data_IF_458678405441
#
_entry.id   IF_458678405441
#
_cell.length_a   1.000
_cell.length_b   1.000
_cell.length_c   1.000
_cell.angle_alpha   90.00
_cell.angle_beta   90.00
_cell.angle_gamma   90.00
#
_symmetry.space_group_name_H-M   'P 1'
#
loop_
_entity.id
_entity.type
_entity.pdbx_description
1 polymer ?
#
# COMPACT_ATOMS: atom_id res chain seq x y z
N UNK A 1 7.32 -20.08 -18.28
CA UNK A 1 7.07 -19.90 -19.61
C UNK A 1 6.89 -18.31 -19.40
N UNK A 2 5.72 -17.48 -18.43
CA UNK A 2 5.40 -16.53 -18.54
C UNK A 2 6.89 -15.62 -19.33
N UNK A 3 7.58 -15.29 -18.04
CA UNK A 3 8.79 -14.63 -17.98
C UNK A 3 9.91 -15.10 -19.45
N UNK A 4 9.89 -15.99 -19.91
CA UNK A 4 10.23 -16.33 -21.42
C UNK A 4 9.86 -15.38 -22.48
N UNK A 5 8.51 -15.04 -22.14
CA UNK A 5 7.64 -13.65 -23.41
C UNK A 5 8.45 -12.47 -23.40
N UNK A 6 9.18 -12.50 -22.39
CA UNK A 6 10.04 -10.67 -22.12
C UNK A 6 11.71 -11.36 -22.14
N UNK A 7 11.65 -11.93 -21.66
CA UNK A 7 13.41 -12.75 -21.76
C UNK A 7 13.46 -14.14 -22.29
N UNK A 8 13.32 -14.63 -23.60
CA UNK A 8 13.26 -15.98 -24.14
C UNK A 8 14.10 -16.64 -23.69
N UNK A 9 15.80 -16.34 -23.33
CA UNK A 9 16.90 -17.16 -22.87
C UNK A 9 16.94 -17.46 -21.70
N UNK A 10 16.11 -17.02 -20.92
CA UNK A 10 16.10 -17.72 -19.34
C UNK A 10 15.90 -19.14 -18.91
N UNK A 11 16.58 -19.52 -18.04
CA UNK A 11 16.60 -20.59 -17.93
C UNK A 11 16.18 -20.82 -16.30
N UNK A 12 15.66 -22.26 -16.16
CA UNK A 12 15.28 -22.59 -14.56
C UNK A 12 16.21 -22.44 -13.88
N UNK A 13 17.55 -22.64 -13.87
CA UNK A 13 19.04 -22.50 -13.13
C UNK A 13 19.39 -20.78 -12.74
N UNK A 14 18.40 -19.65 -13.52
CA UNK A 14 18.39 -18.66 -13.45
C UNK A 14 17.96 -17.51 -12.42
N UNK A 15 16.77 -18.97 -11.91
CA UNK A 15 15.58 -18.18 -10.74
C UNK A 15 16.02 -19.02 -9.50
N UNK A 16 15.83 -18.26 -8.91
CA UNK A 16 15.49 -18.44 -7.05
C UNK A 16 14.14 -18.40 -6.52
N UNK A 17 14.01 -19.03 -5.42
CA UNK A 17 12.80 -18.83 -4.84
C UNK A 17 13.15 -17.49 -4.09
N UNK A 18 11.95 -16.31 -4.59
CA UNK A 18 11.76 -15.27 -3.94
C UNK A 18 10.70 -15.54 -2.54
N UNK A 19 10.70 -14.11 -2.02
CA UNK A 19 9.75 -14.06 -0.74
C UNK A 19 7.84 -13.69 -1.41
N UNK A 20 6.94 -13.93 -0.46
CA UNK A 20 5.70 -13.35 -0.49
C UNK A 20 5.24 -12.25 -0.07
N UNK A 21 4.81 -11.51 0.05
CA UNK A 21 4.15 -10.10 0.42
C UNK A 21 2.61 -10.42 0.14
N UNK A 22 2.18 -9.86 1.33
CA UNK A 22 0.57 -9.54 0.46
C UNK A 22 0.24 -7.65 1.27
N UNK A 23 -0.94 -7.25 0.28
CA UNK A 23 -0.76 -5.72 0.10
C UNK A 23 -1.98 -5.42 1.08
N UNK A 24 -1.00 -4.20 1.66
CA UNK A 24 -2.78 -3.89 2.26
C UNK A 24 -3.79 -3.46 1.33
N UNK A 25 -4.55 -4.16 0.25
CA UNK A 25 -5.71 -3.75 -0.41
C UNK A 25 -7.25 -3.62 -0.31
N UNK A 26 -7.40 -2.86 0.18
CA UNK A 26 -9.26 -2.52 0.47
C UNK A 26 -9.95 -3.21 -0.67
N UNK A 27 -11.34 -3.77 -0.88
CA UNK A 27 -12.15 -4.06 -1.41
C UNK A 27 -13.19 -3.37 -1.11
N UNK A 28 -13.86 -2.64 -1.83
CA UNK A 28 -14.89 -1.88 -1.33
C UNK A 28 -16.23 -2.78 -1.55
N UNK A 29 -17.03 -2.52 -1.22
CA UNK A 29 -18.79 -3.72 -1.26
C UNK A 29 -19.08 -4.17 -2.43
N UNK A 30 -19.24 -3.24 -3.21
CA UNK A 30 -19.18 -4.06 -4.81
C UNK A 30 -17.98 -4.83 -5.46
N UNK A 31 -17.13 -5.18 -4.78
CA UNK A 31 -15.88 -5.97 -5.26
C UNK A 31 -14.87 -5.61 -5.90
N UNK A 32 -14.85 -3.96 -6.11
CA UNK A 32 -13.96 -3.47 -6.51
C UNK A 32 -12.43 -3.45 -5.68
N UNK A 33 -11.31 -3.31 -6.45
CA UNK A 33 -10.39 -2.61 -5.55
C UNK A 33 -10.44 -1.33 -5.57
N UNK A 34 -10.01 -1.02 -4.51
CA UNK A 34 -9.50 0.58 -4.30
C UNK A 34 -8.54 0.86 -4.81
N UNK A 35 -7.98 1.66 -5.92
CA UNK A 35 -6.86 2.04 -6.67
C UNK A 35 -6.12 3.69 -5.54
N UNK A 36 -6.18 3.87 -5.03
CA UNK A 36 -5.75 4.96 -4.28
C UNK A 36 -5.68 4.78 -2.82
N UNK A 37 -4.90 5.61 -2.11
CA UNK A 37 -4.55 5.21 -0.26
C UNK A 37 -6.30 5.60 -0.18
N UNK A 38 -6.70 5.00 0.97
CA UNK A 38 -7.86 5.47 1.65
C UNK A 38 -7.19 5.44 3.23
N UNK A 39 -7.66 6.51 3.78
CA UNK A 39 -7.65 6.97 5.20
C UNK A 39 -9.09 7.59 5.23
N UNK A 40 -8.92 7.32 6.86
CA UNK A 40 -10.27 7.48 7.51
C UNK A 40 -10.02 7.97 9.08
N UNK A 41 -10.45 8.98 9.23
CA UNK A 41 -10.32 9.57 10.84
C UNK A 41 -11.67 9.39 11.72
N UNK A 42 -11.36 9.10 12.42
CA UNK A 42 -12.29 9.25 13.85
C UNK A 42 -11.97 10.12 15.27
N UNK A 43 -12.47 10.20 15.93
CA UNK A 43 -12.12 10.75 17.21
C UNK A 43 -10.90 9.70 17.81
N UNK A 44 -10.13 10.43 17.91
CA UNK A 44 -9.21 9.57 18.65
C UNK A 44 -8.30 8.48 17.67
N UNK A 45 -8.57 8.06 16.48
CA UNK A 45 -8.24 7.33 15.76
C UNK A 45 -7.47 7.62 14.20
N UNK A 46 -6.77 7.74 13.54
CA UNK A 46 -6.57 7.81 12.06
C UNK A 46 -6.13 6.54 11.50
N UNK A 47 -7.05 5.76 10.31
CA UNK A 47 -6.83 4.52 9.96
C UNK A 47 -6.22 4.89 8.56
N UNK A 48 -5.34 3.84 8.06
CA UNK A 48 -4.84 3.71 6.72
C UNK A 48 -5.64 2.57 6.21
N UNK A 49 -6.29 2.78 5.56
CA UNK A 49 -7.27 1.27 5.26
C UNK A 49 -6.91 0.56 3.83
N UNK A 50 -6.68 1.77 3.10
CA UNK A 50 -5.88 1.24 1.70
C UNK A 50 -4.60 1.85 1.25
N UNK A 51 -3.49 0.91 1.25
CA UNK A 51 -2.01 1.15 0.98
C UNK A 51 -1.46 0.53 -0.27
N UNK A 52 -2.12 -0.08 -1.36
CA UNK A 52 -1.59 -0.15 -2.25
C UNK A 52 -0.37 0.10 -3.01
N UNK A 53 0.15 -0.78 -3.80
CA UNK A 53 1.22 -0.20 -4.66
C UNK A 53 0.49 1.52 -5.46
N UNK A 54 1.21 2.48 -5.68
CA UNK A 54 3.08 2.83 -4.67
C UNK A 54 3.52 2.82 -3.33
N UNK A 55 2.50 2.30 -2.49
CA UNK A 55 3.22 2.79 -0.85
C UNK A 55 4.56 2.92 -0.50
N UNK A 56 5.15 1.92 -1.09
CA UNK A 56 7.30 1.78 -0.87
C UNK A 56 7.39 3.62 -1.41
N UNK A 57 7.08 3.56 -2.93
CA UNK A 57 7.53 4.91 -3.56
C UNK A 57 7.36 6.23 -2.74
N UNK A 58 6.00 6.09 -2.74
CA UNK A 58 5.31 7.16 -2.12
C UNK A 58 5.54 7.83 -0.71
N UNK A 59 6.09 6.73 -0.05
CA UNK A 59 5.92 5.97 1.68
C UNK A 59 6.24 7.53 2.54
N UNK A 60 7.20 8.20 1.96
CA UNK A 60 7.40 9.23 2.86
C UNK A 60 6.29 10.86 2.30
N UNK A 61 5.89 11.07 1.17
CA UNK A 61 4.81 11.65 0.96
C UNK A 61 3.50 11.34 1.98
N UNK A 62 2.94 10.16 1.61
CA UNK A 62 2.04 9.56 2.86
C UNK A 62 2.11 9.57 4.18
N UNK A 63 3.55 10.01 4.46
CA UNK A 63 3.58 9.49 5.58
C UNK A 63 4.13 10.99 6.32
N UNK A 64 4.08 12.14 5.66
CA UNK A 64 3.97 13.60 6.34
C UNK A 64 2.52 13.89 6.17
N UNK A 65 1.36 13.41 5.32
CA UNK A 65 0.40 13.61 4.99
C UNK A 65 -0.75 12.74 6.63
N UNK A 66 -0.19 11.90 6.69
CA UNK A 66 -0.61 10.62 8.02
C UNK A 66 -0.16 11.56 9.23
N UNK A 67 0.91 11.86 9.36
CA UNK A 67 1.48 12.51 9.96
C UNK A 67 0.67 14.51 10.49
N UNK A 68 0.41 15.10 9.57
CA UNK A 68 -0.54 16.30 9.82
C UNK A 68 -2.01 15.78 10.30
N UNK A 69 -2.19 14.79 9.77
CA UNK A 69 -4.10 14.42 10.11
C UNK A 69 -3.70 13.83 11.21
N UNK A 70 -2.47 13.22 12.32
CA UNK A 70 -2.36 12.65 13.35
C UNK A 70 -2.32 14.12 14.34
N UNK A 71 -1.51 14.84 13.84
CA UNK A 71 -1.44 16.08 14.37
C UNK A 71 -2.81 16.93 14.63
N UNK A 72 -3.59 17.23 13.89
CA UNK A 72 -5.03 17.62 13.59
C UNK A 72 -5.74 16.69 14.80
N UNK A 73 -5.70 15.88 15.10
CA UNK A 73 -6.83 14.23 15.40
C UNK A 73 -6.58 14.12 16.66
N UNK A 74 -5.16 14.61 17.04
CA UNK A 74 -4.49 14.32 18.50
C UNK A 74 -3.89 15.52 19.85
N UNK A 75 -3.77 16.61 18.58
CA UNK A 75 -3.41 17.84 19.09
C UNK A 75 -4.66 18.94 19.54
N UNK A 76 -4.19 18.49 20.93
CA UNK A 76 -5.10 19.40 22.11
C UNK A 76 -6.34 19.15 22.54
N UNK A 77 -7.05 17.88 22.59
CA UNK A 77 -7.80 18.07 24.18
C UNK A 77 -7.12 19.19 24.60
N UNK A 78 -7.72 19.97 25.77
CA UNK A 78 -7.03 21.01 26.71
C UNK A 78 -6.55 20.41 28.27
#
# INVERSE_FOLDING_TARGET
RSLQKLVPDIRAADIERGGAGVRAQAVAPTGALVDDFKISVTEGAVHVVNAPSPAATASLAIGRHIAGLAGDTFGDAP
#
